data_IF_917608302249
#
_entry.id   IF_917608302249
#
_cell.length_a   1.000
_cell.length_b   1.000
_cell.length_c   1.000
_cell.angle_alpha   90.00
_cell.angle_beta   90.00
_cell.angle_gamma   90.00
#
_symmetry.space_group_name_H-M   'P 1'
#
loop_
_entity.id
_entity.type
_entity.pdbx_description
1 polymer ?
#
# COMPACT_ATOMS: atom_id res chain seq x y z
N UNK A 1 -16.53 -32.75 -19.61
CA UNK A 1 -15.60 -33.13 -18.27
C UNK A 1 -16.62 -32.41 -17.34
N UNK A 2 -17.34 -33.09 -17.11
CA UNK A 2 -19.13 -32.79 -15.78
C UNK A 2 -17.87 -32.33 -14.86
N UNK A 3 -18.33 -30.99 -14.50
CA UNK A 3 -17.50 -30.89 -13.00
C UNK A 3 -19.02 -30.99 -12.03
N UNK A 4 -18.59 -32.16 -10.95
CA UNK A 4 -19.60 -32.70 -10.42
C UNK A 4 -19.93 -31.23 -9.18
N UNK A 5 -21.46 -30.97 -9.33
CA UNK A 5 -21.57 -29.79 -8.56
C UNK A 5 -21.05 -29.64 -7.47
N UNK A 6 -21.13 -30.71 -6.66
CA UNK A 6 -20.66 -31.12 -5.18
C UNK A 6 -18.90 -30.48 -4.72
N UNK A 7 -17.70 -30.74 -6.55
CA UNK A 7 -16.73 -30.33 -6.44
C UNK A 7 -16.52 -29.14 -6.18
N UNK A 8 -17.93 -27.98 -6.90
CA UNK A 8 -17.54 -26.78 -6.97
C UNK A 8 -18.22 -26.23 -5.88
N UNK A 9 -19.24 -26.79 -5.21
CA UNK A 9 -19.56 -26.42 -3.76
C UNK A 9 -18.39 -26.52 -3.00
N UNK A 10 -17.50 -27.33 -2.83
CA UNK A 10 -16.65 -27.87 -2.08
C UNK A 10 -15.54 -26.71 -2.03
N UNK A 11 -15.29 -26.36 -3.26
CA UNK A 11 -13.90 -25.27 -3.87
C UNK A 11 -14.29 -23.85 -2.89
N UNK A 12 -15.66 -23.66 -3.33
CA UNK A 12 -16.17 -22.46 -2.98
C UNK A 12 -16.03 -22.12 -1.37
N UNK A 13 -16.69 -23.43 -0.70
CA UNK A 13 -16.92 -23.67 0.31
C UNK A 13 -15.04 -23.20 1.15
N UNK A 14 -14.12 -23.66 0.44
CA UNK A 14 -12.75 -23.94 0.83
C UNK A 14 -12.20 -22.36 0.61
N UNK A 15 -12.60 -21.68 -0.24
CA UNK A 15 -12.17 -20.36 -0.85
C UNK A 15 -12.37 -19.28 -0.35
N UNK A 16 -14.52 -19.44 -0.40
CA UNK A 16 -15.50 -18.41 0.46
C UNK A 16 -14.77 -18.43 2.09
N UNK A 17 -14.90 -19.33 2.81
CA UNK A 17 -15.15 -19.27 3.95
C UNK A 17 -13.79 -18.53 4.79
N UNK A 18 -12.61 -19.37 4.79
CA UNK A 18 -11.51 -18.38 4.91
C UNK A 18 -11.01 -16.97 4.56
N UNK A 19 -12.26 -16.53 3.37
CA UNK A 19 -12.08 -14.93 2.78
C UNK A 19 -12.74 -13.89 3.60
N UNK A 20 -13.83 -14.52 4.22
CA UNK A 20 -15.27 -14.03 4.88
C UNK A 20 -14.69 -13.90 6.17
N UNK A 21 -13.94 -15.12 6.69
CA UNK A 21 -13.22 -14.52 7.99
C UNK A 21 -11.82 -13.70 8.06
N UNK A 22 -11.20 -14.07 7.14
CA UNK A 22 -10.21 -12.98 7.06
C UNK A 22 -10.42 -11.37 6.81
N UNK A 23 -11.93 -11.21 6.07
CA UNK A 23 -12.72 -10.10 5.91
C UNK A 23 -13.21 -9.60 7.62
N UNK A 24 -13.98 -10.21 8.06
CA UNK A 24 -14.48 -10.50 9.59
C UNK A 24 -13.54 -9.76 10.29
N UNK A 25 -12.09 -10.46 10.67
CA UNK A 25 -11.15 -10.12 11.16
C UNK A 25 -10.64 -8.95 11.09
N UNK A 26 -10.23 -8.88 9.67
CA UNK A 26 -9.30 -7.33 9.53
C UNK A 26 -10.57 -6.01 9.91
N UNK A 27 -11.75 -6.35 9.78
CA UNK A 27 -12.86 -4.81 10.27
C UNK A 27 -12.73 -4.81 11.25
N UNK A 28 -12.49 -6.09 13.01
CA UNK A 28 -12.71 -5.99 14.12
C UNK A 28 -11.39 -5.33 14.40
N UNK A 29 -10.15 -5.58 13.88
CA UNK A 29 -9.22 -5.24 14.12
C UNK A 29 -8.32 -3.97 14.02
N UNK A 30 -9.45 -3.48 13.27
CA UNK A 30 -9.83 -1.91 12.74
C UNK A 30 -8.58 -1.61 11.60
N UNK A 31 -8.11 -2.75 10.85
CA UNK A 31 -7.34 -2.70 9.21
C UNK A 31 -7.99 -1.55 8.58
N UNK A 32 -9.22 -1.37 8.58
CA UNK A 32 -9.77 -0.53 7.31
C UNK A 32 -10.00 0.89 8.13
N UNK A 33 -9.62 1.28 9.56
CA UNK A 33 -10.10 2.45 10.15
C UNK A 33 -9.15 3.63 9.84
N UNK A 34 -8.32 3.46 9.27
CA UNK A 34 -7.13 4.19 8.54
C UNK A 34 -6.77 4.46 6.82
N UNK A 35 -8.22 3.90 6.35
CA UNK A 35 -8.24 4.03 5.18
C UNK A 35 -8.07 5.22 4.81
N UNK A 36 -8.00 6.65 5.30
CA UNK A 36 -8.33 8.17 5.05
C UNK A 36 -6.29 8.04 4.63
N UNK A 37 -6.03 7.28 5.83
CA UNK A 37 -4.67 8.04 6.09
C UNK A 37 -3.78 7.26 4.92
N UNK A 38 -3.81 5.93 4.64
CA UNK A 38 -3.84 5.39 3.55
C UNK A 38 -3.83 6.09 2.05
N UNK A 39 -4.80 7.20 2.00
CA UNK A 39 -5.44 7.60 0.79
C UNK A 39 -4.44 8.88 0.66
N UNK A 40 -3.96 9.88 1.84
CA UNK A 40 -3.83 10.57 2.39
C UNK A 40 -1.96 10.53 2.20
N UNK A 41 -1.67 9.14 2.20
CA UNK A 41 -0.49 8.45 2.24
C UNK A 41 0.68 9.55 1.25
N UNK A 42 0.06 9.87 0.06
CA UNK A 42 0.55 10.10 -1.77
C UNK A 42 0.68 12.00 -1.20
N UNK A 43 0.06 12.35 -0.13
CA UNK A 43 0.50 13.88 0.15
C UNK A 43 0.86 13.71 1.40
N UNK A 44 1.44 12.86 1.89
CA UNK A 44 2.71 13.14 3.50
C UNK A 44 3.36 13.97 2.80
N UNK A 45 3.66 14.75 3.61
CA UNK A 45 4.32 15.72 4.05
C UNK A 45 6.36 15.00 3.57
N UNK A 46 6.48 13.98 4.35
CA UNK A 46 7.38 13.26 4.19
C UNK A 46 7.89 12.93 2.77
N UNK A 47 7.14 12.89 1.46
CA UNK A 47 6.99 12.56 0.37
C UNK A 47 8.01 13.56 -0.39
N UNK A 48 7.89 15.07 -0.25
CA UNK A 48 8.42 15.93 -0.05
C UNK A 48 9.55 16.28 0.11
N UNK A 49 10.14 15.23 1.42
CA UNK A 49 12.10 14.89 1.54
C UNK A 49 12.09 14.04 0.96
N UNK A 50 11.44 12.72 0.74
CA UNK A 50 11.76 11.24 0.71
C UNK A 50 12.81 11.34 -0.99
N UNK A 51 13.38 10.15 -0.45
CA UNK A 51 14.46 10.14 -1.80
C UNK A 51 14.26 9.60 -3.10
N UNK A 52 14.05 9.63 -4.27
CA UNK A 52 13.56 9.51 -5.10
C UNK A 52 14.63 9.11 -5.99
N UNK A 53 14.74 7.68 -6.10
CA UNK A 53 15.65 6.96 -7.28
C UNK A 53 15.56 7.63 -8.96
N UNK A 54 14.48 7.60 -9.43
CA UNK A 54 14.42 8.13 -10.59
C UNK A 54 13.80 9.51 -10.99
N UNK A 55 14.45 10.12 -9.86
CA UNK A 55 14.20 11.86 -10.04
C UNK A 55 15.90 12.46 -10.64
N UNK A 56 15.98 13.46 -11.22
CA UNK A 56 17.12 14.04 -11.59
C UNK A 56 17.58 15.00 -10.25
N UNK A 57 18.66 15.32 -10.22
CA UNK A 57 19.14 16.00 -9.14
C UNK A 57 18.91 17.34 -9.28
N UNK A 58 18.89 18.06 -10.22
CA UNK A 58 18.44 19.11 -10.30
C UNK A 58 17.03 19.67 -10.29
N UNK A 59 16.16 18.24 -10.61
CA UNK A 59 14.24 18.48 -10.29
C UNK A 59 14.38 18.51 -8.75
N UNK A 60 15.25 17.32 -7.95
CA UNK A 60 15.01 17.57 -6.37
C UNK A 60 15.25 18.53 -5.67
N UNK A 61 16.46 19.57 -6.19
CA UNK A 61 16.74 20.23 -5.69
C UNK A 61 15.37 21.52 -5.88
N UNK A 62 14.83 21.28 -7.06
CA UNK A 62 13.90 22.33 -7.48
C UNK A 62 12.75 22.01 -6.07
N UNK A 63 12.45 21.05 -6.10
CA UNK A 63 11.13 20.20 -5.28
C UNK A 63 11.85 20.75 -3.85
N UNK A 64 13.04 20.14 -3.13
CA UNK A 64 13.27 20.79 -2.06
C UNK A 64 13.25 22.21 -1.59
N UNK A 65 13.80 23.32 -2.81
CA UNK A 65 13.73 24.56 -2.85
C UNK A 65 12.15 25.21 -2.57
N UNK A 66 11.01 24.67 -3.62
CA UNK A 66 9.92 25.09 -3.14
C UNK A 66 9.07 24.19 -1.96
N UNK A 67 9.47 23.28 -1.56
CA UNK A 67 9.09 22.92 -0.33
C UNK A 67 9.69 22.86 0.99
N UNK A 68 10.70 24.79 0.98
CA UNK A 68 11.27 25.44 1.90
C UNK A 68 12.51 23.83 2.69
N UNK A 69 12.95 22.99 2.15
CA UNK A 69 13.77 21.65 3.39
C UNK A 69 14.97 21.89 2.80
N UNK A 70 15.75 21.53 3.69
CA UNK A 70 17.24 21.80 3.32
C UNK A 70 17.89 20.31 3.69
N UNK A 71 16.98 19.18 3.79
CA UNK A 71 17.69 17.82 4.21
C UNK A 71 16.14 17.06 3.60
N UNK A 72 17.33 15.86 3.05
CA UNK A 72 16.98 14.71 2.62
C UNK A 72 16.32 13.76 3.39
N UNK A 73 14.77 13.35 3.49
CA UNK A 73 15.14 11.87 4.52
C UNK A 73 15.27 10.92 3.41
N UNK A 74 16.17 10.11 3.89
CA UNK A 74 16.55 8.74 3.01
C UNK A 74 15.60 7.67 3.67
N UNK A 75 14.41 7.79 3.68
CA UNK A 75 13.70 6.51 4.01
C UNK A 75 14.04 5.56 2.70
N UNK A 76 14.91 4.30 3.91
CA UNK A 76 15.36 3.30 3.47
C UNK A 76 14.38 2.32 3.47
N UNK A 77 13.03 2.52 3.35
CA UNK A 77 11.53 1.97 3.46
C UNK A 77 11.57 1.07 1.71
N UNK A 78 12.45 2.05 0.48
CA UNK A 78 12.55 1.73 -0.78
C UNK A 78 13.02 0.08 -0.97
N UNK A 79 12.50 -0.57 -0.22
CA UNK A 79 13.17 -2.08 0.07
C UNK A 79 12.42 -2.48 -1.84
N UNK A 80 13.42 -3.31 -2.25
CA UNK A 80 13.51 -4.13 -3.28
C UNK A 80 12.11 -4.86 -4.07
N UNK A 81 11.34 -4.09 -4.25
CA UNK A 81 10.75 -4.77 -5.52
C UNK A 81 10.54 -4.24 -6.92
N UNK A 82 12.11 -4.04 -7.53
CA UNK A 82 12.21 -4.00 -8.52
C UNK A 82 13.45 -5.21 -9.21
#
# INVERSE_FOLDING_TARGET
>A
MYIDTTTLILLSLITGIPSLYFLVWGVRTGQFDHTERAALSIFDENELQSYRPWEKPAQQQERMRRAGKDTLQVDQRWEPWL
#
